data_IF_919076623021
#
_entry.id   IF_919076623021
#
_cell.length_a   1.000
_cell.length_b   1.000
_cell.length_c   1.000
_cell.angle_alpha   90.00
_cell.angle_beta   90.00
_cell.angle_gamma   90.00
#
_symmetry.space_group_name_H-M   'P 1'
#
loop_
_entity.id
_entity.type
_entity.pdbx_description
1 polymer ?
#
# COMPACT_ATOMS: atom_id res chain seq x y z
N UNK A 1 -32.93 -3.91 37.18
CA UNK A 1 -31.70 -2.29 37.24
C UNK A 1 -31.30 -2.51 35.65
N UNK A 2 -30.85 -1.38 34.95
CA UNK A 2 -30.11 -1.39 33.93
C UNK A 2 -28.83 -2.04 33.69
N UNK A 3 -28.60 -2.85 32.64
CA UNK A 3 -27.18 -3.47 32.13
C UNK A 3 -26.86 -1.92 31.56
N UNK A 4 -25.79 -1.68 31.65
CA UNK A 4 -25.10 -0.09 30.86
C UNK A 4 -24.88 -0.98 29.54
N UNK A 5 -25.38 0.17 28.68
CA UNK A 5 -25.13 0.14 27.63
C UNK A 5 -23.72 -0.01 27.17
N UNK A 6 -22.63 -0.93 26.72
CA UNK A 6 -21.48 -0.64 25.86
C UNK A 6 -21.17 0.14 24.44
N UNK A 7 -20.51 1.61 24.77
CA UNK A 7 -20.49 2.27 23.43
C UNK A 7 -20.39 1.41 22.15
N UNK A 8 -21.09 1.13 20.89
CA UNK A 8 -20.65 0.77 19.94
C UNK A 8 -19.49 1.42 19.39
N UNK A 9 -18.43 1.33 18.88
CA UNK A 9 -17.53 1.75 18.30
C UNK A 9 -17.85 2.53 16.96
N UNK A 10 -18.78 3.18 16.99
CA UNK A 10 -18.85 4.15 15.69
C UNK A 10 -17.48 4.19 14.42
N UNK A 11 -17.62 3.87 13.42
CA UNK A 11 -16.52 3.65 12.21
C UNK A 11 -16.13 5.34 12.53
N UNK A 12 -14.73 5.52 12.49
CA UNK A 12 -13.92 6.69 12.93
C UNK A 12 -14.35 7.54 11.35
N UNK A 13 -14.72 8.80 11.75
CA UNK A 13 -15.11 9.83 10.86
C UNK A 13 -13.84 10.45 10.54
N UNK A 14 -12.97 10.09 9.37
CA UNK A 14 -12.17 10.50 8.94
C UNK A 14 -11.60 11.95 9.62
N UNK A 15 -10.82 12.18 10.25
CA UNK A 15 -10.54 13.93 11.23
C UNK A 15 -10.00 14.26 9.68
N UNK A 16 -10.35 15.48 9.60
CA UNK A 16 -10.31 15.97 8.35
C UNK A 16 -8.81 16.39 7.76
N UNK A 17 -8.32 16.73 8.83
CA UNK A 17 -6.98 16.99 8.63
C UNK A 17 -5.94 15.60 8.26
N UNK A 18 -6.21 14.80 8.55
CA UNK A 18 -5.58 13.38 8.37
C UNK A 18 -5.84 13.04 6.21
N UNK A 19 -6.93 13.59 6.50
CA UNK A 19 -7.09 13.56 4.52
C UNK A 19 -6.83 14.33 3.69
N UNK A 20 -6.82 15.45 4.30
CA UNK A 20 -5.54 16.34 3.70
C UNK A 20 -4.54 16.11 3.01
N UNK A 21 -3.97 15.70 4.51
CA UNK A 21 -2.01 14.86 4.40
C UNK A 21 -2.02 13.80 3.46
N UNK A 22 -2.77 13.46 3.01
CA UNK A 22 -3.06 11.86 2.12
C UNK A 22 -3.03 12.49 1.17
N UNK A 23 -3.92 13.45 0.32
CA UNK A 23 -3.81 14.13 -0.34
C UNK A 23 -2.72 14.82 -0.57
N UNK A 24 -2.37 15.73 -0.25
CA UNK A 24 -0.88 16.04 -0.13
C UNK A 24 0.51 15.15 -1.04
N UNK A 25 -0.04 14.10 0.06
CA UNK A 25 0.82 13.48 -0.28
C UNK A 25 1.20 12.04 -1.87
N UNK A 26 -0.19 11.95 -1.76
CA UNK A 26 -0.61 11.78 -3.24
C UNK A 26 -0.39 12.26 -4.67
N UNK A 27 -0.81 14.16 -4.38
CA UNK A 27 -0.43 14.47 -5.12
C UNK A 27 1.15 15.04 -5.80
N UNK A 28 1.86 14.74 -4.56
CA UNK A 28 3.39 14.92 -4.71
C UNK A 28 4.05 13.99 -5.36
N UNK A 29 3.47 12.75 -4.91
CA UNK A 29 3.89 11.01 -5.84
C UNK A 29 3.67 10.74 -6.97
N UNK A 30 2.45 11.42 -7.22
CA UNK A 30 2.14 11.54 -8.50
C UNK A 30 2.84 12.61 -9.62
N UNK A 31 2.81 13.82 -9.31
CA UNK A 31 4.02 14.68 -10.05
C UNK A 31 5.21 15.22 -9.96
N UNK A 32 6.03 14.36 -9.29
CA UNK A 32 6.96 13.96 -8.93
C UNK A 32 7.83 12.79 -7.88
N UNK A 33 7.40 11.98 -7.69
CA UNK A 33 7.80 10.55 -7.04
C UNK A 33 8.09 11.07 -5.45
N UNK A 34 8.66 9.92 -4.53
CA UNK A 34 9.31 9.95 -3.57
C UNK A 34 9.86 9.14 -3.14
N UNK A 35 11.33 9.05 -2.68
CA UNK A 35 12.38 8.62 -2.31
C UNK A 35 12.09 8.10 -0.68
N UNK A 36 11.84 6.64 -0.23
CA UNK A 36 11.82 6.56 0.99
C UNK A 36 13.23 5.85 1.06
N UNK A 37 13.74 6.19 2.40
CA UNK A 37 14.96 5.84 2.90
C UNK A 37 14.36 4.69 4.47
N UNK A 38 14.91 3.88 4.92
CA UNK A 38 14.55 3.14 6.29
C UNK A 38 15.20 1.57 6.30
N UNK A 39 15.08 0.90 7.46
CA UNK A 39 15.15 -0.23 7.70
C UNK A 39 14.41 -1.22 7.83
N UNK A 40 14.33 -2.58 7.58
CA UNK A 40 13.74 -3.65 8.10
C UNK A 40 14.21 -4.78 8.41
N UNK A 41 13.73 -5.53 9.68
CA UNK A 41 14.48 -6.20 10.71
C UNK A 41 13.07 -7.49 10.16
N UNK A 42 14.08 -8.79 9.98
CA UNK A 42 12.90 -10.15 9.61
C UNK A 42 13.29 -10.90 10.77
N UNK A 43 12.38 -11.26 11.67
CA UNK A 43 12.61 -11.65 13.31
C UNK A 43 11.87 -13.23 13.17
N UNK A 44 11.82 -13.96 13.85
CA UNK A 44 11.53 -15.38 13.87
C UNK A 44 11.84 -15.75 15.65
N UNK A 45 10.38 -16.06 16.27
CA UNK A 45 10.33 -16.49 17.78
C UNK A 45 11.14 -15.18 18.73
N UNK A 46 10.89 -13.99 18.27
CA UNK A 46 11.60 -12.88 19.11
C UNK A 46 13.52 -12.76 19.00
N UNK A 47 13.96 -13.40 17.63
CA UNK A 47 15.06 -13.33 17.13
C UNK A 47 15.25 -12.56 15.75
N UNK A 48 16.08 -11.54 16.24
CA UNK A 48 16.18 -10.83 15.12
C UNK A 48 17.24 -11.94 13.68
N UNK A 49 16.56 -12.02 12.25
CA UNK A 49 17.25 -13.01 11.90
C UNK A 49 18.47 -11.83 10.75
N UNK A 50 17.51 -11.10 9.97
CA UNK A 50 17.54 -10.44 8.78
C UNK A 50 17.22 -8.77 8.81
N UNK A 51 18.69 -7.92 9.07
CA UNK A 51 18.30 -6.86 8.90
C UNK A 51 18.22 -6.24 7.29
N UNK A 52 17.27 -5.28 6.70
CA UNK A 52 17.27 -5.53 5.25
C UNK A 52 17.41 -3.13 5.47
N UNK A 53 18.51 -2.32 4.97
CA UNK A 53 18.59 -1.32 4.59
C UNK A 53 17.75 -0.99 3.28
N UNK A 54 16.48 -0.21 3.47
CA UNK A 54 15.89 -0.06 2.34
C UNK A 54 15.83 1.25 1.89
N UNK A 55 16.13 1.38 0.14
CA UNK A 55 16.02 2.71 -0.25
C UNK A 55 15.38 2.78 -1.74
N UNK A 56 14.58 2.85 -1.86
CA UNK A 56 13.86 3.27 -2.75
C UNK A 56 12.91 4.41 -3.44
N UNK A 57 12.59 4.34 -4.76
CA UNK A 57 12.08 5.50 -5.23
C UNK A 57 10.38 4.31 -5.62
N UNK A 58 9.60 5.60 -5.02
CA UNK A 58 8.53 5.32 -5.23
C UNK A 58 8.27 6.40 -6.64
N UNK A 59 7.19 5.86 -7.49
CA UNK A 59 6.73 7.09 -8.82
C UNK A 59 5.51 6.87 -9.14
N UNK A 60 4.73 7.25 -10.01
CA UNK A 60 3.76 6.47 -10.51
C UNK A 60 3.68 5.55 -11.45
N UNK A 61 2.90 5.11 -11.64
CA UNK A 61 2.79 3.80 -13.59
C UNK A 61 1.97 4.43 -13.91
N UNK A 62 3.11 4.81 -15.61
CA UNK A 62 2.34 5.61 -16.65
C UNK A 62 3.21 4.53 -17.95
N UNK A 63 2.76 4.93 -19.08
CA UNK A 63 3.49 4.30 -20.47
C UNK A 63 5.06 4.28 -20.44
N UNK A 64 5.28 5.35 -19.10
CA UNK A 64 6.54 5.47 -19.33
C UNK A 64 7.43 4.69 -18.52
N UNK A 65 6.39 4.47 -17.56
CA UNK A 65 7.03 3.77 -15.95
C UNK A 65 5.99 3.06 -15.66
N UNK A 66 5.90 1.67 -17.00
CA UNK A 66 5.08 0.40 -16.52
C UNK A 66 4.89 -0.57 -14.77
N UNK A 67 3.90 -0.94 -15.26
CA UNK A 67 3.97 -1.86 -13.91
C UNK A 67 5.50 -2.96 -14.33
N UNK A 68 5.94 -3.50 -13.54
CA UNK A 68 6.82 -4.72 -14.10
C UNK A 68 5.73 -5.88 -13.53
N UNK A 69 5.21 -5.99 -12.30
CA UNK A 69 3.72 -6.86 -12.52
C UNK A 69 2.97 -6.66 -14.05
N UNK A 70 3.24 -6.83 -14.68
CA UNK A 70 2.05 -7.33 -16.01
C UNK A 70 0.80 -7.78 -15.26
N UNK A 71 0.14 -7.88 -15.62
CA UNK A 71 -0.79 -8.53 -14.97
C UNK A 71 -0.29 -10.37 -15.95
N UNK A 72 -0.80 -11.44 -15.31
CA UNK A 72 -1.02 -12.84 -15.54
C UNK A 72 -2.19 -12.36 -16.65
N UNK A 73 -1.72 -12.65 -17.82
CA UNK A 73 -2.42 -12.95 -18.95
C UNK A 73 -2.92 -13.82 -19.08
N UNK A 74 -4.42 -14.02 -18.73
CA UNK A 74 -5.10 -15.21 -18.05
C UNK A 74 -5.37 -16.33 -19.52
N UNK A 75 -4.80 -17.52 -19.25
CA UNK A 75 -4.40 -18.48 -20.80
C UNK A 75 -5.60 -18.19 -21.60
N UNK A 76 -5.00 -17.82 -22.66
CA UNK A 76 -6.22 -17.36 -23.90
C UNK A 76 -6.86 -18.90 -24.14
N UNK A 77 -8.19 -19.30 -23.49
CA UNK A 77 -8.69 -19.98 -23.97
C UNK A 77 -9.66 -19.64 -25.29
N UNK A 78 -8.50 -19.80 -26.36
CA UNK A 78 -8.61 -19.56 -27.84
C UNK A 78 -9.19 -21.04 -28.95
N UNK A 79 -8.79 -21.87 -27.79
CA UNK A 79 -8.83 -23.15 -28.27
C UNK A 79 -10.71 -23.14 -28.68
N UNK A 80 -11.07 -22.98 -29.81
CA UNK A 80 -12.30 -23.04 -30.20
C UNK A 80 -12.60 -23.25 -31.65
N UNK A 81 -11.89 -24.29 -32.00
CA UNK A 81 -11.96 -24.75 -33.12
C UNK A 81 -10.99 -26.05 -33.59
N UNK A 82 -12.02 -27.46 -32.95
CA UNK A 82 -11.44 -28.46 -33.29
C UNK A 82 -12.61 -29.60 -33.04
#
# INVERSE_FOLDING_TARGET
MRAASRPEATPEEPLPQRQIALIDLLDRLLSGGVVLTGDVVLSIADIDLVRISLRALIVSISEQNPSPWHAISAPTGDDHDR
#
